data_IF_499504988379
#
_entry.id   IF_499504988379
#
_cell.length_a   1.000
_cell.length_b   1.000
_cell.length_c   1.000
_cell.angle_alpha   90.00
_cell.angle_beta   90.00
_cell.angle_gamma   90.00
#
_symmetry.space_group_name_H-M   'P 1'
#
loop_
_entity.id
_entity.type
_entity.pdbx_description
1 polymer ?
#
# COMPACT_ATOMS: atom_id res chain seq x y z
N UNK A 1 12.90 13.81 5.88
CA UNK A 1 12.64 12.24 7.13
C UNK A 1 12.40 11.38 6.03
N UNK A 2 13.25 10.35 5.70
CA UNK A 2 13.25 8.79 5.10
C UNK A 2 12.48 7.87 5.14
N UNK A 3 11.38 7.52 4.83
CA UNK A 3 11.08 6.26 5.02
C UNK A 3 11.84 5.10 4.76
N UNK A 4 12.47 4.30 5.67
CA UNK A 4 12.98 3.17 5.56
C UNK A 4 13.62 1.61 5.83
N UNK A 5 11.61 1.64 6.50
CA UNK A 5 11.69 0.45 7.15
C UNK A 5 10.11 0.05 7.67
N UNK A 6 9.74 -0.87 7.00
CA UNK A 6 7.93 -0.98 7.22
C UNK A 6 8.12 -2.30 7.95
N UNK A 7 7.25 -2.55 8.95
CA UNK A 7 6.88 -3.95 9.72
C UNK A 7 5.05 -4.16 9.62
N UNK A 8 5.18 -5.51 8.81
CA UNK A 8 4.24 -6.00 9.09
C UNK A 8 3.66 -7.03 10.00
N UNK A 9 2.15 -7.01 10.35
CA UNK A 9 1.70 -8.88 11.11
C UNK A 9 1.84 -9.80 10.30
N UNK A 10 2.58 -10.94 11.13
CA UNK A 10 2.27 -12.20 10.57
C UNK A 10 2.25 -13.16 11.84
N UNK A 11 1.18 -13.99 11.44
CA UNK A 11 0.71 -14.76 12.06
C UNK A 11 1.71 -16.04 12.43
N UNK A 12 2.16 -16.32 11.20
CA UNK A 12 3.29 -17.39 11.22
C UNK A 12 4.43 -17.18 10.60
N UNK A 13 5.65 -16.80 11.45
CA UNK A 13 6.53 -16.20 11.00
C UNK A 13 7.53 -16.98 10.22
N UNK A 14 7.32 -18.46 10.22
CA UNK A 14 8.16 -19.50 9.46
C UNK A 14 7.37 -20.00 8.00
N UNK A 15 6.17 -19.28 7.70
CA UNK A 15 5.85 -19.31 6.63
C UNK A 15 5.52 -18.04 6.28
N UNK A 16 5.80 -16.70 6.67
CA UNK A 16 6.16 -15.52 6.16
C UNK A 16 7.77 -15.45 6.10
N UNK A 17 8.64 -15.88 6.65
CA UNK A 17 10.18 -15.93 6.44
C UNK A 17 10.11 -16.70 4.87
N UNK A 18 9.72 -18.06 4.78
CA UNK A 18 9.49 -18.43 3.82
C UNK A 18 9.17 -18.16 2.57
N UNK A 19 7.71 -17.16 2.45
CA UNK A 19 7.38 -16.25 1.71
C UNK A 19 8.08 -15.09 0.90
N UNK A 20 8.95 -14.57 2.18
CA UNK A 20 9.87 -13.12 1.54
C UNK A 20 11.36 -13.13 1.28
N UNK A 21 11.56 -14.67 1.85
CA UNK A 21 12.79 -15.38 1.27
C UNK A 21 12.84 -15.48 -0.80
N UNK A 22 11.57 -16.23 -0.74
CA UNK A 22 10.81 -16.72 -2.30
C UNK A 22 10.92 -15.26 -3.04
N UNK A 23 10.46 -13.94 -2.29
CA UNK A 23 9.88 -12.79 -2.48
C UNK A 23 11.12 -12.36 -3.28
N UNK A 24 13.10 -12.58 -2.86
CA UNK A 24 13.64 -11.87 -3.39
C UNK A 24 14.35 -11.32 -1.94
N UNK A 25 13.49 -11.17 -0.91
CA UNK A 25 14.35 -10.27 0.57
C UNK A 25 15.74 -10.76 0.91
N UNK A 26 16.36 -10.42 1.68
CA UNK A 26 17.54 -11.32 2.21
C UNK A 26 17.35 -10.81 3.87
N UNK A 27 17.52 -12.13 4.61
CA UNK A 27 17.12 -12.30 5.93
C UNK A 27 18.57 -11.49 6.39
N UNK A 28 18.24 -10.47 7.81
CA UNK A 28 19.29 -10.07 8.19
C UNK A 28 19.25 -9.67 10.03
N UNK A 29 17.66 -10.68 10.16
CA UNK A 29 17.71 -10.58 11.83
C UNK A 29 16.72 -11.93 11.24
N UNK A 30 17.26 -12.73 12.63
CA UNK A 30 16.13 -14.05 12.84
C UNK A 30 15.79 -13.79 14.56
N UNK A 31 14.59 -13.93 15.12
CA UNK A 31 14.42 -14.16 16.11
C UNK A 31 13.22 -14.57 16.01
N UNK A 32 12.66 -15.62 15.19
CA UNK A 32 11.09 -15.88 15.71
C UNK A 32 11.14 -17.04 16.69
N UNK A 33 10.01 -16.84 16.71
CA UNK A 33 8.89 -16.80 16.50
C UNK A 33 8.07 -15.57 16.51
N UNK A 34 8.98 -14.38 17.09
CA UNK A 34 8.49 -13.36 17.75
C UNK A 34 8.89 -11.95 16.67
N UNK A 35 9.95 -12.47 16.00
CA UNK A 35 10.21 -11.48 14.78
C UNK A 35 11.44 -11.82 14.03
N UNK A 36 10.90 -11.14 12.73
CA UNK A 36 12.39 -11.07 11.69
C UNK A 36 12.83 -10.03 10.92
N UNK A 37 13.46 -9.76 10.28
CA UNK A 37 13.95 -8.42 9.74
C UNK A 37 14.62 -8.74 8.18
N UNK A 38 14.55 -8.60 6.93
CA UNK A 38 15.08 -8.71 6.08
C UNK A 38 15.58 -7.19 5.12
N UNK A 39 16.19 -7.15 4.68
CA UNK A 39 16.38 -6.01 3.96
C UNK A 39 16.46 -6.33 2.06
N UNK A 40 15.79 -5.51 1.15
CA UNK A 40 15.57 -5.38 0.16
C UNK A 40 16.62 -5.30 -0.78
N UNK A 41 16.61 -6.44 -2.30
CA UNK A 41 18.16 -6.46 -2.96
C UNK A 41 18.38 -4.85 -2.93
N UNK A 42 17.98 -4.61 -3.24
CA UNK A 42 17.78 -2.91 -3.77
C UNK A 42 17.91 -2.36 -2.86
N UNK A 43 18.46 -0.75 -2.36
CA UNK A 43 18.19 0.28 -1.51
C UNK A 43 18.94 -0.30 -0.33
N UNK A 44 18.37 0.27 0.44
CA UNK A 44 18.66 0.37 2.57
C UNK A 44 17.41 0.18 2.92
N UNK A 45 16.12 -0.30 2.62
CA UNK A 45 14.96 -0.81 2.68
C UNK A 45 14.90 -1.75 3.58
N UNK A 46 14.64 -2.00 4.65
CA UNK A 46 13.92 -3.08 5.43
C UNK A 46 12.33 -3.14 5.84
N UNK A 47 12.16 -4.52 5.67
CA UNK A 47 11.00 -5.19 6.02
C UNK A 47 10.95 -6.19 7.13
N UNK A 48 10.30 -6.17 8.20
CA UNK A 48 10.03 -6.77 9.25
C UNK A 48 8.64 -7.47 9.92
N UNK A 49 8.63 -8.52 9.96
CA UNK A 49 7.23 -9.68 10.74
C UNK A 49 7.81 -9.22 11.65
N UNK A 50 6.57 -8.92 12.62
CA UNK A 50 6.36 -9.27 14.10
C UNK A 50 4.97 -9.82 14.36
N UNK A 51 5.27 -10.77 15.18
CA UNK A 51 4.16 -11.77 15.64
C UNK A 51 2.66 -10.80 16.09
N UNK A 52 2.01 -11.68 15.41
CA UNK A 52 0.23 -11.18 16.03
C UNK A 52 -0.81 -11.75 15.29
N UNK A 53 -2.11 -11.38 15.65
CA UNK A 53 -2.94 -11.35 15.03
C UNK A 53 -3.46 -10.59 13.78
N UNK A 54 -3.61 -11.39 12.18
CA UNK A 54 -3.64 -10.74 11.27
C UNK A 54 -5.19 -10.18 11.45
N UNK A 55 -5.41 -8.92 11.35
CA UNK A 55 -6.88 -8.16 11.75
C UNK A 55 -7.41 -8.18 9.99
N UNK A 56 -6.46 -8.03 9.01
CA UNK A 56 -6.60 -7.90 7.83
C UNK A 56 -6.70 -6.78 7.01
N UNK A 57 -6.22 -6.57 5.89
CA UNK A 57 -6.12 -5.58 4.95
C UNK A 57 -5.74 -4.13 5.25
N UNK A 58 -5.57 -3.57 5.94
CA UNK A 58 -5.28 -2.02 5.98
C UNK A 58 -3.91 -1.58 5.42
N UNK A 59 -3.17 -2.56 5.41
CA UNK A 59 -1.59 -1.94 4.49
C UNK A 59 -1.59 -2.63 3.74
N UNK A 60 -0.99 -1.93 2.22
CA UNK A 60 0.01 -2.44 1.26
C UNK A 60 1.00 -2.01 1.08
N UNK A 61 1.45 -3.00 0.55
CA UNK A 61 3.35 -2.94 0.55
C UNK A 61 3.22 -3.04 -1.10
N UNK A 62 4.30 -2.00 -1.47
CA UNK A 62 4.60 -1.89 -2.98
C UNK A 62 6.27 -2.59 -3.18
N UNK A 63 6.72 -2.91 -3.83
CA UNK A 63 7.78 -3.32 -4.65
C UNK A 63 7.96 -2.92 -5.90
N UNK A 64 8.72 -2.05 -6.52
CA UNK A 64 9.24 -1.77 -7.80
C UNK A 64 10.10 -2.48 -8.39
N UNK A 65 9.80 -3.21 -9.28
CA UNK A 65 10.29 -4.17 -10.10
C UNK A 65 10.49 -3.36 -11.44
N UNK A 66 11.76 -3.57 -11.52
CA UNK A 66 12.10 -3.59 -13.40
C UNK A 66 11.30 -4.27 -14.75
N UNK A 67 11.81 -5.65 -14.66
CA UNK A 67 10.74 -6.52 -15.67
C UNK A 67 9.80 -7.00 -14.91
N UNK A 68 8.67 -6.48 -14.92
CA UNK A 68 7.51 -6.79 -13.74
C UNK A 68 6.95 -8.08 -14.26
N UNK A 69 7.01 -8.53 -15.61
CA UNK A 69 6.14 -9.64 -15.91
C UNK A 69 7.07 -11.00 -15.75
N UNK A 70 8.63 -10.68 -16.11
CA UNK A 70 9.34 -11.98 -15.88
C UNK A 70 9.68 -12.21 -14.40
N UNK A 71 9.51 -10.94 -13.70
CA UNK A 71 9.84 -11.63 -12.06
C UNK A 71 8.25 -12.63 -11.24
N UNK A 72 7.08 -11.92 -12.17
CA UNK A 72 6.00 -12.49 -11.74
C UNK A 72 5.83 -13.84 -12.00
N UNK A 73 6.41 -14.42 -13.40
CA UNK A 73 6.95 -15.54 -14.16
C UNK A 73 7.38 -16.51 -13.51
N UNK A 74 8.69 -15.53 -13.10
CA UNK A 74 9.63 -16.42 -11.95
C UNK A 74 8.80 -16.74 -10.54
N UNK A 75 8.36 -16.05 -9.78
CA UNK A 75 7.69 -15.98 -8.79
C UNK A 75 6.82 -16.93 -8.41
N UNK A 76 6.02 -17.31 -9.99
CA UNK A 76 4.51 -18.44 -9.83
C UNK A 76 5.52 -19.33 -10.40
N UNK A 77 6.40 -19.57 -10.41
CA UNK A 77 7.22 -21.12 -10.79
C UNK A 77 7.83 -21.25 -9.56
N UNK A 78 8.48 -20.27 -8.78
CA UNK A 78 8.57 -20.33 -7.52
C UNK A 78 7.81 -21.10 -6.40
N UNK A 79 6.24 -20.91 -6.22
CA UNK A 79 5.43 -21.31 -5.78
C UNK A 79 4.44 -19.89 -5.28
N UNK A 80 5.09 -18.95 -5.49
CA UNK A 80 4.29 -17.51 -5.30
C UNK A 80 2.62 -17.91 -6.02
N UNK A 81 1.91 -17.47 -5.00
CA UNK A 81 0.45 -17.11 -5.99
C UNK A 81 -0.42 -15.96 -6.20
N UNK A 82 -0.36 -15.49 -7.08
CA UNK A 82 -0.66 -13.86 -7.16
C UNK A 82 -2.17 -13.74 -7.22
N UNK A 83 -2.66 -13.08 -7.26
CA UNK A 83 -4.27 -12.98 -7.27
C UNK A 83 -4.78 -12.26 -8.56
N UNK A 84 -3.98 -11.16 -9.22
CA UNK A 84 -3.98 -10.96 -10.73
C UNK A 84 -2.38 -10.99 -11.08
N UNK A 85 -2.30 -10.91 -12.28
CA UNK A 85 -0.81 -10.88 -13.25
C UNK A 85 -0.99 -9.49 -13.21
N UNK A 86 0.41 -9.31 -13.79
CA UNK A 86 0.99 -7.92 -14.65
C UNK A 86 -0.18 -7.23 -15.30
N UNK A 87 -0.65 -6.17 -14.63
CA UNK A 87 -1.87 -5.41 -15.46
C UNK A 87 -1.32 -4.05 -15.71
N UNK A 88 -2.01 -3.11 -16.97
CA UNK A 88 -1.64 -1.84 -16.90
C UNK A 88 -3.41 -1.34 -16.24
N UNK A 89 -2.36 -0.36 -15.60
CA UNK A 89 -4.11 0.52 -14.55
C UNK A 89 -4.13 1.79 -14.67
N UNK A 90 -4.97 2.21 -15.12
CA UNK A 90 -5.51 3.60 -15.08
C UNK A 90 -4.88 4.95 -14.68
N UNK A 91 -4.12 5.09 -13.62
CA UNK A 91 -3.05 5.32 -12.92
C UNK A 91 -0.92 5.43 -13.73
N UNK A 92 -1.03 4.58 -14.66
CA UNK A 92 -0.22 4.60 -16.02
C UNK A 92 0.94 3.22 -15.12
N UNK A 93 0.41 2.72 -13.84
CA UNK A 93 1.48 1.88 -13.44
C UNK A 93 1.03 0.41 -13.93
N UNK A 94 2.07 -0.71 -13.79
CA UNK A 94 1.82 -1.87 -14.22
C UNK A 94 2.21 -2.84 -12.79
N UNK A 95 1.10 -3.06 -12.54
CA UNK A 95 1.08 -4.08 -11.23
C UNK A 95 0.00 -5.24 -11.32
N UNK A 96 1.21 -6.46 -10.37
CA UNK A 96 0.57 -7.55 -9.97
C UNK A 96 0.46 -7.36 -8.85
N UNK A 97 -0.72 -8.04 -8.29
CA UNK A 97 -0.91 -8.38 -6.68
C UNK A 97 -1.04 -9.55 -6.57
N UNK A 98 -0.90 -10.12 -5.24
CA UNK A 98 -0.71 -11.36 -4.15
C UNK A 98 -0.92 -10.85 -2.91
N UNK A 99 -1.05 -11.77 -1.94
CA UNK A 99 -0.91 -11.99 -0.19
C UNK A 99 0.17 -12.85 0.03
N UNK A 100 0.83 -11.89 1.12
CA UNK A 100 1.67 -12.95 2.60
C UNK A 100 0.69 -13.43 3.27
N UNK A 101 1.62 -14.87 3.62
CA UNK A 101 0.41 -15.49 4.68
C UNK A 101 -0.23 -14.99 6.04
N UNK A 102 0.17 -13.78 6.16
CA UNK A 102 -0.74 -12.88 7.20
C UNK A 102 -1.56 -12.19 6.54
N UNK A 103 -2.07 -12.24 5.33
CA UNK A 103 -2.90 -11.53 4.83
C UNK A 103 -2.75 -10.31 4.27
N UNK A 104 -1.63 -9.87 4.10
CA UNK A 104 -0.84 -8.72 4.04
C UNK A 104 -0.97 -8.31 2.16
N UNK A 105 -1.38 -7.10 1.39
CA UNK A 105 -1.44 -6.81 0.50
C UNK A 105 -0.17 -6.57 0.00
N UNK A 106 0.65 -7.42 -0.92
CA UNK A 106 1.69 -6.94 -1.70
C UNK A 106 1.30 -6.74 -2.62
N UNK A 107 1.86 -5.70 -3.78
CA UNK A 107 2.17 -5.06 -5.08
C UNK A 107 3.15 -5.33 -5.19
N UNK A 108 3.44 -6.18 -6.74
CA UNK A 108 4.83 -5.56 -7.68
C UNK A 108 4.40 -4.72 -8.68
N UNK A 109 5.26 -3.73 -9.01
CA UNK A 109 4.82 -3.02 -9.70
C UNK A 109 6.11 -2.43 -10.68
N UNK A 110 5.37 -1.72 -11.65
CA UNK A 110 6.35 -1.07 -12.49
C UNK A 110 5.70 0.56 -12.99
N UNK A 111 6.59 1.79 -12.55
CA UNK A 111 5.25 2.82 -12.67
C UNK A 111 6.51 3.86 -13.70
N UNK A 112 7.94 3.69 -13.16
CA UNK A 112 8.93 4.69 -14.06
C UNK A 112 8.81 6.35 -13.28
N UNK A 113 8.95 6.79 -14.48
CA UNK A 113 8.87 8.43 -13.63
C UNK A 113 7.03 8.53 -13.35
N UNK A 114 6.51 8.00 -13.72
CA UNK A 114 4.87 8.18 -12.89
C UNK A 114 4.45 8.37 -11.66
N UNK A 115 5.53 7.37 -10.90
CA UNK A 115 5.73 7.37 -9.45
C UNK A 115 5.84 8.50 -8.66
N UNK A 116 6.85 9.58 -8.85
CA UNK A 116 6.89 10.99 -8.76
C UNK A 116 6.39 11.92 -9.71
N UNK A 117 5.82 11.81 -10.74
CA UNK A 117 5.46 12.86 -11.79
C UNK A 117 4.76 12.39 -12.75
N UNK A 118 3.51 11.82 -12.25
CA UNK A 118 2.08 11.53 -13.04
C UNK A 118 1.67 12.95 -13.59
N UNK A 119 0.68 12.82 -14.71
CA UNK A 119 0.12 13.62 -15.05
C UNK A 119 -0.97 14.80 -14.58
N UNK A 120 -1.51 14.18 -13.24
CA UNK A 120 -2.17 14.36 -12.22
C UNK A 120 -1.22 15.44 -10.98
N UNK A 121 -0.25 15.17 -11.00
CA UNK A 121 0.86 15.94 -9.50
C UNK A 121 0.24 17.34 -9.63
N UNK A 122 0.35 17.34 -8.43
CA UNK A 122 -0.16 18.72 -7.76
C UNK A 122 1.07 20.02 -7.87
N UNK A 123 0.78 20.94 -8.79
CA UNK A 123 1.45 21.94 -8.64
C UNK A 123 1.82 22.95 -7.50
N UNK A 124 3.23 22.47 -7.26
CA UNK A 124 4.07 23.01 -5.79
C UNK A 124 3.95 24.80 -5.99
N UNK A 125 2.80 25.47 -6.80
CA UNK A 125 2.67 26.52 -7.26
C UNK A 125 1.37 28.10 -6.88
N UNK A 126 0.39 27.26 -7.00
CA UNK A 126 -0.75 28.10 -7.37
C UNK A 126 -1.89 27.49 -6.38
N UNK A 127 -2.04 28.01 -5.32
CA UNK A 127 -3.34 27.73 -4.24
C UNK A 127 -4.67 28.26 -5.42
N UNK A 128 -5.08 26.92 -5.56
CA UNK A 128 -7.00 26.63 -6.32
C UNK A 128 -6.96 26.32 -7.89
N UNK A 129 -5.55 25.76 -8.16
CA UNK A 129 -6.22 24.41 -9.09
C UNK A 129 -7.55 23.49 -8.85
N UNK A 130 -8.09 22.96 -8.98
CA UNK A 130 -9.23 22.26 -8.93
C UNK A 130 -8.56 21.00 -9.05
N UNK A 131 -8.45 19.55 -8.68
CA UNK A 131 -8.28 18.37 -9.08
C UNK A 131 -8.47 17.94 -10.30
N UNK A 132 -7.51 17.53 -11.10
CA UNK A 132 -7.68 16.99 -12.40
C UNK A 132 -8.11 15.39 -12.65
N UNK A 133 -9.46 15.10 -12.60
CA UNK A 133 -9.58 13.60 -12.40
C UNK A 133 -8.30 12.71 -13.59
N UNK A 134 -8.44 11.74 -12.72
CA UNK A 134 -7.76 10.29 -13.51
C UNK A 134 -8.30 10.93 -15.27
N UNK A 135 -7.22 10.25 -16.15
CA UNK A 135 -7.43 9.93 -17.42
C UNK A 135 -8.68 8.91 -17.55
N UNK A 136 -9.93 9.13 -18.12
CA UNK A 136 -10.75 7.99 -18.38
C UNK A 136 -10.29 7.32 -20.17
N UNK A 137 -9.04 6.14 -19.71
CA UNK A 137 -8.75 5.48 -21.05
C UNK A 137 -10.00 5.02 -21.96
N UNK A 138 -10.53 5.49 -22.75
CA UNK A 138 -11.60 5.46 -23.52
C UNK A 138 -11.39 3.93 -24.05
N UNK A 139 -11.71 2.96 -23.40
CA UNK A 139 -11.91 1.44 -24.00
C UNK A 139 -13.41 1.30 -25.38
N UNK A 140 -13.03 1.74 -26.43
CA UNK A 140 -13.84 1.14 -27.11
C UNK A 140 -14.09 0.13 -27.46
N UNK A 141 -14.90 -0.13 -26.72
CA UNK A 141 -15.75 -1.31 -27.16
C UNK A 141 -15.47 -2.76 -25.77
N UNK A 142 -16.85 -2.81 -25.38
CA UNK A 142 -17.59 -4.07 -25.17
C UNK A 142 -18.56 -3.30 -24.16
N UNK A 143 -20.17 -3.12 -24.18
CA UNK A 143 -20.95 -3.55 -23.28
C UNK A 143 -20.60 -4.72 -21.90
N UNK A 144 -20.01 -4.65 -20.90
CA UNK A 144 -19.96 -5.43 -20.02
C UNK A 144 -19.73 -4.87 -19.03
N UNK A 145 -20.88 -5.27 -17.73
CA UNK A 145 -20.89 -4.79 -15.93
C UNK A 145 -19.16 -4.96 -15.68
N UNK A 146 -18.66 -3.99 -14.95
CA UNK A 146 -18.13 -4.68 -14.16
C UNK A 146 -17.72 -3.24 -13.11
N UNK A 147 -18.29 -3.36 -11.99
CA UNK A 147 -18.46 -2.62 -11.17
C UNK A 147 -17.09 -2.99 -10.21
N UNK A 148 -16.31 -1.95 -9.26
CA UNK A 148 -15.09 -2.04 -8.60
C UNK A 148 -14.07 -0.98 -8.85
N UNK A 149 -14.39 0.09 -8.63
CA UNK A 149 -13.84 1.01 -8.59
C UNK A 149 -13.86 1.62 -7.03
N UNK A 150 -13.17 1.31 -5.69
CA UNK A 150 -13.43 1.91 -4.33
C UNK A 150 -14.70 1.58 -3.69
N UNK A 151 -15.12 0.71 -3.06
CA UNK A 151 -16.32 1.09 -1.93
C UNK A 151 -15.73 1.43 -0.87
N UNK A 152 -16.69 3.12 -0.86
CA UNK A 152 -16.10 3.04 0.69
C UNK A 152 -15.08 4.48 0.58
N UNK A 153 -15.46 5.89 0.11
CA UNK A 153 -15.26 6.95 0.69
C UNK A 153 -16.62 7.88 0.37
N UNK A 154 -17.24 7.71 1.84
CA UNK A 154 -18.30 8.07 2.53
C UNK A 154 -17.92 9.78 2.19
N UNK A 155 -18.72 10.56 1.39
CA UNK A 155 -18.63 12.09 1.27
C UNK A 155 -18.34 12.68 2.94
N UNK A 156 -17.26 13.64 3.36
CA UNK A 156 -16.95 14.20 4.68
C UNK A 156 -18.31 15.37 4.38
N UNK A 157 -19.22 14.82 6.03
CA UNK A 157 -20.09 15.71 6.12
C UNK A 157 -19.61 17.00 6.34
N UNK A 158 -20.44 17.88 5.85
CA UNK A 158 -20.07 19.40 5.66
C UNK A 158 -20.41 19.46 7.92
N UNK A 159 -19.51 20.08 8.47
CA UNK A 159 -19.94 20.42 9.47
C UNK A 159 -20.45 21.99 9.81
N UNK A 160 -21.43 22.01 10.41
CA UNK A 160 -21.84 23.43 10.35
C UNK A 160 -20.82 24.11 11.41
N UNK A 161 -20.40 24.83 11.15
CA UNK A 161 -19.77 25.81 12.29
C UNK A 161 -20.42 26.16 13.77
N UNK A 162 -20.72 25.68 14.54
CA UNK A 162 -21.42 26.11 16.01
C UNK A 162 -20.81 27.10 16.50
N UNK A 163 -20.72 28.42 16.47
CA UNK A 163 -20.71 29.45 17.63
C UNK A 163 -20.44 28.62 19.20
N UNK A 164 -19.03 28.97 19.16
CA UNK A 164 -18.86 28.85 21.17
C UNK A 164 -19.09 29.92 21.98
N UNK A 165 -20.32 29.42 22.91
CA UNK A 165 -20.72 30.60 23.54
C UNK A 165 -19.80 30.25 25.48
N UNK A 166 -19.13 31.00 25.58
CA UNK A 166 -18.58 30.86 26.79
C UNK A 166 -19.54 30.78 28.02
N UNK A 167 -19.60 30.08 28.95
CA UNK A 167 -20.36 30.18 30.46
C UNK A 167 -18.99 29.29 31.01
N UNK A 168 -18.34 30.24 31.57
CA UNK A 168 -17.27 30.02 32.86
C UNK A 168 -18.17 29.67 34.03
N UNK A 169 -17.74 28.52 34.41
CA UNK A 169 -18.04 27.76 35.75
C UNK A 169 -16.40 28.14 36.79
N UNK A 170 -16.96 28.86 37.90
CA UNK A 170 -15.59 29.30 38.69
C UNK A 170 -15.69 27.69 39.78
N UNK A 171 -14.56 27.32 39.82
CA UNK A 171 -14.02 26.94 41.23
C UNK A 171 -13.59 27.60 42.13
N UNK A 172 -14.44 27.93 43.16
CA UNK A 172 -14.17 27.85 44.75
C UNK A 172 -13.53 27.09 45.28
N UNK A 173 -12.20 26.75 45.67
CA UNK A 173 -11.61 26.20 46.40
C UNK A 173 -12.14 27.39 47.86
N UNK A 174 -12.16 26.01 48.71
CA UNK A 174 -12.12 26.39 50.28
C UNK A 174 -12.71 25.26 51.72
N UNK A 175 -11.65 24.93 52.29
CA UNK A 175 -11.66 24.76 53.62
C UNK A 175 -11.98 23.50 53.99
#
# INVERSE_FOLDING_TARGET
MRLNQVTVTMPDLDAGWNFYCILGLRPVVDARPRYARFVCPDGDSTLSLHQGVSGGGGTTVYFECENLDETVGSLSEAGLRFVSGPEDKSWLWREAELFDPGGNRIILYSAGSNRLDPPWRMDRGRPGRRFRPFPELTNRGRLGIFASAWPNAEPLQTFPSRVFNRRQRDFRLGS
#
